data_IF_815603959566
#
_entry.id   IF_815603959566
#
_cell.length_a   1.000
_cell.length_b   1.000
_cell.length_c   1.000
_cell.angle_alpha   90.00
_cell.angle_beta   90.00
_cell.angle_gamma   90.00
#
_symmetry.space_group_name_H-M   'P 1'
#
loop_
_entity.id
_entity.type
_entity.pdbx_description
1 polymer ?
#
# COMPACT_ATOMS: atom_id res chain seq x y z
N UNK A 1 41.34 -27.30 2.97
CA UNK A 1 40.61 -26.19 2.01
C UNK A 1 39.42 -26.66 1.46
N UNK A 2 38.53 -25.58 2.13
CA UNK A 2 36.95 -25.15 2.48
C UNK A 2 36.28 -24.63 1.75
N UNK A 3 35.18 -26.23 0.63
CA UNK A 3 34.52 -25.37 -0.45
C UNK A 3 33.56 -24.12 -0.13
N UNK A 4 33.20 -23.86 1.26
CA UNK A 4 32.28 -22.85 1.47
C UNK A 4 33.35 -21.64 1.53
N UNK A 5 34.73 -21.24 1.91
CA UNK A 5 35.11 -20.30 2.04
C UNK A 5 35.94 -20.04 0.32
N UNK A 6 35.51 -20.82 -0.54
CA UNK A 6 35.89 -20.24 -1.73
C UNK A 6 34.81 -19.76 -2.68
N UNK A 7 33.43 -20.53 -2.08
CA UNK A 7 32.19 -19.97 -2.87
C UNK A 7 32.11 -18.38 -2.37
N UNK A 8 32.26 -17.82 -1.25
CA UNK A 8 32.08 -17.22 -0.04
C UNK A 8 32.76 -15.81 -0.86
N UNK A 9 34.35 -16.22 -1.31
CA UNK A 9 34.98 -15.34 -2.26
C UNK A 9 34.59 -14.91 -3.42
N UNK A 10 34.42 -15.95 -4.44
CA UNK A 10 33.96 -16.13 -5.09
C UNK A 10 32.43 -15.01 -5.40
N UNK A 11 31.76 -15.33 -4.29
CA UNK A 11 30.18 -14.30 -4.36
C UNK A 11 30.93 -12.51 -4.12
N UNK A 12 31.93 -12.83 -2.93
CA UNK A 12 32.74 -11.42 -3.16
C UNK A 12 33.41 -10.59 -4.54
N UNK A 13 34.73 -11.52 -4.85
CA UNK A 13 34.58 -10.94 -6.00
C UNK A 13 33.20 -10.23 -7.18
N UNK A 14 32.65 -11.33 -7.45
CA UNK A 14 30.97 -10.90 -8.35
C UNK A 14 30.44 -9.95 -7.75
N UNK A 15 30.71 -9.44 -6.45
CA UNK A 15 29.95 -8.24 -5.54
C UNK A 15 30.64 -7.12 -6.17
N UNK A 16 32.13 -7.37 -5.70
CA UNK A 16 33.07 -5.83 -6.43
C UNK A 16 32.74 -5.80 -7.49
N UNK A 17 32.67 -6.95 -8.42
CA UNK A 17 32.52 -6.96 -10.31
C UNK A 17 31.15 -6.27 -10.94
N UNK A 18 30.43 -6.20 -10.07
CA UNK A 18 29.03 -5.03 -9.82
C UNK A 18 27.87 -6.17 -10.49
N UNK A 19 28.31 -7.34 -10.42
CA UNK A 19 26.99 -8.34 -10.62
C UNK A 19 26.44 -8.83 -9.23
N UNK A 20 25.16 -8.97 -9.09
CA UNK A 20 24.27 -8.57 -7.97
C UNK A 20 24.37 -10.42 -7.67
N UNK A 21 24.27 -11.16 -6.51
CA UNK A 21 24.15 -12.64 -6.44
C UNK A 21 23.01 -13.26 -6.88
N UNK A 22 23.07 -14.00 -7.74
CA UNK A 22 21.93 -14.83 -8.21
C UNK A 22 20.57 -14.97 -7.40
N UNK A 23 20.30 -15.24 -6.07
CA UNK A 23 19.40 -15.17 -5.40
C UNK A 23 18.99 -14.34 -4.87
N UNK A 24 19.62 -13.16 -4.59
CA UNK A 24 18.87 -12.09 -4.08
C UNK A 24 18.10 -11.02 -5.83
N UNK A 25 19.10 -11.02 -6.72
CA UNK A 25 18.59 -10.86 -7.90
C UNK A 25 17.30 -11.24 -8.48
N UNK A 26 17.11 -12.80 -8.63
CA UNK A 26 15.67 -13.52 -8.71
C UNK A 26 14.80 -13.12 -7.53
N UNK A 27 14.99 -12.86 -6.33
CA UNK A 27 14.30 -12.53 -5.11
C UNK A 27 13.91 -11.16 -5.29
N UNK A 28 14.71 -10.06 -5.84
CA UNK A 28 13.97 -8.85 -6.30
C UNK A 28 13.21 -8.76 -7.50
N UNK A 29 13.43 -9.54 -8.32
CA UNK A 29 12.79 -9.95 -10.02
C UNK A 29 11.47 -10.51 -9.72
N UNK A 30 11.33 -11.42 -8.56
CA UNK A 30 9.94 -12.11 -8.15
C UNK A 30 8.90 -11.10 -7.19
N UNK A 31 9.91 -9.99 -6.28
CA UNK A 31 8.92 -9.16 -5.77
C UNK A 31 8.35 -8.03 -6.72
N UNK A 32 9.22 -7.59 -7.76
CA UNK A 32 8.85 -6.83 -8.70
C UNK A 32 7.69 -6.73 -9.47
N UNK A 33 7.64 -8.44 -9.69
CA UNK A 33 6.64 -8.92 -10.53
C UNK A 33 5.25 -9.18 -9.52
N UNK A 34 5.20 -9.44 -8.36
CA UNK A 34 4.24 -9.55 -7.57
C UNK A 34 3.81 -8.15 -7.29
N UNK A 35 4.76 -7.09 -6.92
CA UNK A 35 4.50 -6.07 -6.88
C UNK A 35 3.30 -4.99 -7.72
N UNK A 36 3.74 -4.97 -8.99
CA UNK A 36 2.97 -4.84 -10.23
C UNK A 36 1.99 -5.78 -10.32
N UNK A 37 1.96 -6.65 -10.05
CA UNK A 37 0.44 -7.93 -10.33
C UNK A 37 -0.66 -7.19 -8.87
N UNK A 38 -0.19 -7.19 -8.21
CA UNK A 38 -1.14 -6.35 -6.87
C UNK A 38 -1.48 -5.19 -7.20
N UNK A 39 -0.30 -4.14 -7.90
CA UNK A 39 -0.85 -2.93 -7.38
C UNK A 39 -1.75 -2.52 -9.52
N UNK A 40 -1.88 -3.73 -10.16
CA UNK A 40 -2.67 -3.75 -11.30
C UNK A 40 -4.01 -3.83 -10.68
N UNK A 41 -4.11 -4.93 -9.89
CA UNK A 41 -5.40 -5.45 -9.17
C UNK A 41 -6.19 -4.71 -8.92
N UNK A 42 -5.75 -4.02 -7.78
CA UNK A 42 -5.91 -2.93 -6.85
C UNK A 42 -6.44 -1.47 -7.87
N UNK A 43 -5.65 -1.39 -8.61
CA UNK A 43 -6.27 -0.32 -9.95
C UNK A 43 -7.86 -0.86 -10.55
N UNK A 44 -7.31 -2.45 -10.87
CA UNK A 44 -8.83 -2.68 -12.06
C UNK A 44 -9.78 -2.66 -10.57
N UNK A 45 -9.71 -2.80 -9.13
CA UNK A 45 -10.46 -2.95 -8.49
C UNK A 45 -10.84 -1.92 -8.06
N UNK A 46 -9.96 -0.59 -7.73
CA UNK A 46 -10.67 0.40 -7.62
C UNK A 46 -11.48 0.72 -8.73
N UNK A 47 -10.66 0.91 -9.97
CA UNK A 47 -11.84 1.81 -11.35
C UNK A 47 -12.91 0.40 -11.37
N UNK A 48 -12.93 -0.65 -10.95
CA UNK A 48 -14.26 -1.06 -11.10
C UNK A 48 -15.28 -0.77 -10.08
N UNK A 49 -15.30 -0.63 -8.70
CA UNK A 49 -15.97 -0.03 -7.68
C UNK A 49 -16.29 1.23 -7.83
N UNK A 50 -15.52 2.57 -8.46
CA UNK A 50 -15.67 3.35 -9.08
C UNK A 50 -16.83 3.45 -10.20
N UNK A 51 -16.61 2.84 -11.44
CA UNK A 51 -17.85 2.53 -12.10
C UNK A 51 -18.78 1.92 -11.77
N UNK A 52 -18.55 1.44 -11.20
CA UNK A 52 -20.07 0.41 -10.59
C UNK A 52 -20.71 1.18 -9.66
N UNK A 53 -20.04 2.22 -8.60
CA UNK A 53 -20.71 2.87 -7.34
C UNK A 53 -21.71 4.40 -8.20
N UNK A 54 -21.23 4.49 -9.54
CA UNK A 54 -21.33 5.63 -10.38
C UNK A 54 -22.71 5.53 -11.43
N UNK A 55 -22.47 4.03 -11.83
CA UNK A 55 -23.75 3.66 -12.46
C UNK A 55 -24.98 3.14 -11.35
N UNK A 56 -24.59 3.55 -9.96
CA UNK A 56 -25.88 2.94 -8.95
C UNK A 56 -26.33 4.43 -8.89
N UNK A 57 -25.37 5.54 -9.36
CA UNK A 57 -25.69 6.57 -8.45
C UNK A 57 -26.83 7.22 -9.39
N UNK A 58 -26.26 7.18 -10.86
CA UNK A 58 -27.37 7.63 -11.94
C UNK A 58 -28.49 7.08 -12.19
N UNK A 59 -28.54 5.82 -11.22
CA UNK A 59 -30.01 5.06 -11.91
C UNK A 59 -30.35 5.21 -10.12
N UNK A 60 -29.99 5.97 -9.17
CA UNK A 60 -30.72 5.52 -8.06
C UNK A 60 -31.78 7.27 -7.44
N UNK A 61 -33.25 7.11 -7.84
CA UNK A 61 -33.97 8.13 -7.48
C UNK A 61 -33.79 8.90 -6.02
N UNK A 62 -33.07 8.01 -5.28
CA UNK A 62 -33.11 8.88 -3.92
C UNK A 62 -31.90 9.92 -3.65
N UNK A 63 -32.07 11.12 -3.13
CA UNK A 63 -31.22 11.60 -2.37
C UNK A 63 -29.70 11.61 -1.96
N UNK A 64 -30.49 10.70 -0.64
CA UNK A 64 -29.37 10.14 0.47
C UNK A 64 -28.99 9.20 -0.47
N UNK A 65 -28.94 8.08 -1.37
CA UNK A 65 -28.11 7.47 -1.78
C UNK A 65 -26.70 8.93 -2.96
N UNK A 66 -27.35 9.89 -3.31
CA UNK A 66 -26.29 10.73 -4.29
C UNK A 66 -25.71 11.76 -3.28
N UNK A 67 -26.08 11.81 -1.74
CA UNK A 67 -24.67 12.53 -1.03
C UNK A 67 -24.00 11.37 -0.28
N UNK A 68 -24.36 9.93 0.01
CA UNK A 68 -23.83 9.41 0.88
C UNK A 68 -22.41 8.69 -0.81
N UNK A 69 -23.06 8.69 -1.84
CA UNK A 69 -21.79 8.17 -3.01
C UNK A 69 -20.83 9.16 -2.97
N UNK A 70 -21.77 10.42 -3.00
CA UNK A 70 -20.81 11.77 -3.27
C UNK A 70 -19.69 11.72 -2.12
N UNK A 71 -19.71 11.76 -0.61
CA UNK A 71 -18.78 11.61 0.11
C UNK A 71 -18.01 10.45 0.14
N UNK A 72 -18.77 9.22 -0.49
CA UNK A 72 -17.56 7.89 -1.08
C UNK A 72 -16.43 8.56 -1.81
N UNK A 73 -17.41 8.96 -2.85
CA UNK A 73 -15.91 9.82 -4.12
C UNK A 73 -15.10 10.77 -3.43
N UNK A 74 -15.68 11.65 -2.63
CA UNK A 74 -14.87 12.60 -1.82
C UNK A 74 -13.35 12.04 -1.27
N UNK A 75 -13.65 11.05 -0.69
CA UNK A 75 -12.83 10.07 -0.46
C UNK A 75 -12.12 9.09 -1.16
N UNK A 76 -12.67 8.71 -2.02
CA UNK A 76 -11.82 7.63 -2.52
C UNK A 76 -10.90 8.16 -3.66
N UNK A 77 -11.89 8.89 -4.40
CA UNK A 77 -10.73 9.79 -5.80
C UNK A 77 -9.34 10.20 -5.49
N UNK A 78 -9.16 10.66 -3.71
CA UNK A 78 -8.23 11.82 -3.55
C UNK A 78 -7.18 10.61 -3.03
N UNK A 79 -7.82 9.29 -2.77
CA UNK A 79 -7.17 8.41 -1.80
C UNK A 79 -6.65 7.49 -2.85
N UNK A 80 -7.38 7.45 -4.49
CA UNK A 80 -6.82 6.47 -5.38
C UNK A 80 -5.58 7.80 -6.10
N UNK A 81 -6.25 9.01 -6.43
CA UNK A 81 -5.10 9.81 -6.72
C UNK A 81 -3.72 9.67 -6.30
N UNK A 82 -3.88 9.79 -4.63
CA UNK A 82 -2.29 9.89 -3.97
C UNK A 82 -1.80 8.69 -3.91
N UNK A 83 -2.62 7.34 -3.76
CA UNK A 83 -1.62 6.11 -4.34
C UNK A 83 -1.23 5.91 -5.98
N UNK A 84 -1.89 6.60 -6.85
CA UNK A 84 -1.41 6.33 -7.96
C UNK A 84 0.35 7.50 -8.06
N UNK A 85 -0.08 8.88 -7.42
CA UNK A 85 0.70 9.56 -7.06
C UNK A 85 2.43 9.09 -6.25
N UNK A 86 1.96 8.30 -5.40
CA UNK A 86 2.61 8.04 -4.38
C UNK A 86 3.84 6.63 -4.72
N UNK A 87 3.11 6.13 -6.11
CA UNK A 87 3.96 4.63 -6.77
C UNK A 87 4.74 5.52 -7.98
N UNK A 88 4.89 6.40 -8.77
CA UNK A 88 5.53 6.90 -9.79
C UNK A 88 7.15 7.50 -9.55
N UNK A 89 7.43 6.37 -10.10
CA UNK A 89 9.04 6.63 -10.28
C UNK A 89 9.58 5.14 -9.54
N UNK A 90 8.47 4.18 -9.02
CA UNK A 90 9.10 2.97 -8.02
C UNK A 90 9.01 1.93 -8.86
N UNK A 91 8.83 2.24 -10.42
CA UNK A 91 8.65 0.93 -11.17
C UNK A 91 9.90 0.02 -11.59
N UNK A 92 11.05 0.93 -11.74
CA UNK A 92 12.00 0.43 -12.39
C UNK A 92 13.26 0.63 -11.79
N UNK A 93 14.09 0.16 -10.87
CA UNK A 93 15.95 0.94 -10.85
C UNK A 93 16.63 1.80 -12.71
N UNK A 94 17.16 2.50 -11.63
CA UNK A 94 17.66 3.56 -13.03
C UNK A 94 18.96 2.89 -13.57
N UNK A 95 19.58 1.65 -12.94
CA UNK A 95 20.53 0.90 -13.35
C UNK A 95 20.66 -0.36 -12.97
N UNK A 96 21.33 -1.33 -13.79
CA UNK A 96 21.66 -2.68 -13.15
C UNK A 96 22.87 -2.71 -12.59
N UNK A 97 22.62 -1.89 -11.56
CA UNK A 97 23.46 -2.09 -9.85
C UNK A 97 22.96 -2.50 -8.57
N UNK A 98 24.19 -3.23 -8.20
CA UNK A 98 23.04 -3.54 -6.51
C UNK A 98 22.91 -2.50 -6.02
N UNK A 99 23.49 -1.53 -6.18
CA UNK A 99 23.43 -0.52 -5.27
C UNK A 99 22.09 0.12 -5.68
N UNK A 100 21.82 0.57 -7.11
CA UNK A 100 20.54 0.83 -7.47
C UNK A 100 19.61 0.26 -7.12
N UNK A 101 19.70 -1.35 -7.09
CA UNK A 101 18.73 -1.76 -6.73
C UNK A 101 17.62 -1.98 -5.27
N UNK A 102 19.19 -1.12 -4.03
CA UNK A 102 19.19 -0.99 -3.13
C UNK A 102 18.42 -0.05 -2.78
N UNK A 103 19.03 1.21 -3.29
CA UNK A 103 18.25 2.72 -3.48
C UNK A 103 17.35 2.86 -4.05
N UNK A 104 16.60 1.63 -4.92
CA UNK A 104 15.06 1.24 -5.13
C UNK A 104 14.20 0.74 -4.26
N UNK A 105 14.52 0.37 -3.66
CA UNK A 105 13.80 -0.76 -2.06
C UNK A 105 13.84 0.35 -1.07
N UNK A 106 14.56 0.94 -0.89
CA UNK A 106 14.65 2.28 0.55
C UNK A 106 14.02 3.34 0.05
N UNK A 107 13.74 3.71 -1.17
CA UNK A 107 12.32 4.52 -1.71
C UNK A 107 11.19 3.80 -1.93
N UNK A 108 11.15 2.83 -1.89
CA UNK A 108 9.34 1.78 -1.67
C UNK A 108 9.24 1.75 -0.53
N UNK A 109 10.18 1.44 0.48
CA UNK A 109 9.97 1.40 1.89
C UNK A 109 9.58 2.69 2.22
N UNK A 110 9.87 3.82 2.11
CA UNK A 110 9.76 5.18 2.87
C UNK A 110 8.31 5.76 1.91
N UNK A 111 8.13 5.81 0.90
CA UNK A 111 7.02 5.64 0.54
C UNK A 111 5.57 4.69 0.82
N UNK A 112 5.67 3.26 0.98
CA UNK A 112 4.97 2.32 1.39
C UNK A 112 4.84 2.94 2.85
N UNK A 113 5.95 3.59 3.74
CA UNK A 113 5.61 4.27 5.49
C UNK A 113 4.33 5.63 5.30
N UNK A 114 4.94 6.46 3.95
CA UNK A 114 4.11 7.53 4.10
C UNK A 114 2.71 7.03 3.71
N UNK A 115 2.35 5.69 2.21
CA UNK A 115 0.88 5.42 2.19
C UNK A 115 0.32 4.50 3.49
N UNK A 116 1.26 4.30 4.60
CA UNK A 116 0.24 3.45 5.43
C UNK A 116 -0.54 4.95 6.59
N UNK A 117 0.65 6.03 6.44
CA UNK A 117 0.37 7.28 7.33
C UNK A 117 -1.08 7.91 6.44
N UNK A 118 -1.02 8.25 5.02
CA UNK A 118 -2.20 8.41 4.55
C UNK A 118 -3.62 7.60 5.04
N UNK A 119 -2.92 6.01 4.71
CA UNK A 119 -4.35 5.04 5.51
C UNK A 119 -5.00 5.47 6.08
N UNK A 120 -3.84 6.00 6.99
CA UNK A 120 -4.76 6.06 8.87
C UNK A 120 -5.44 6.91 8.67
N UNK A 121 -5.13 8.17 7.96
CA UNK A 121 -5.97 9.85 7.70
C UNK A 121 -7.30 9.00 6.68
N UNK A 122 -7.15 8.34 6.02
CA UNK A 122 -8.60 8.14 5.44
C UNK A 122 -9.46 7.42 6.00
N UNK A 123 -8.46 6.34 6.93
CA UNK A 123 -9.86 5.13 7.93
C UNK A 123 -10.23 6.45 8.57
N UNK A 124 -9.65 7.16 9.32
CA UNK A 124 -10.04 8.03 10.14
C UNK A 124 -11.74 9.21 9.62
N UNK A 125 -10.99 9.49 8.46
CA UNK A 125 -12.18 10.07 7.32
C UNK A 125 -13.23 9.44 7.32
N UNK A 126 -13.13 7.97 6.86
CA UNK A 126 -14.07 7.46 6.74
C UNK A 126 -15.39 6.78 7.36
N UNK A 127 -14.51 6.84 8.76
CA UNK A 127 -15.05 6.43 10.23
C UNK A 127 -15.84 7.44 10.81
N UNK A 128 -15.34 8.88 10.57
CA UNK A 128 -15.71 10.20 10.93
C UNK A 128 -16.98 10.65 10.23
N UNK A 129 -17.21 10.10 8.61
CA UNK A 129 -17.93 9.84 7.62
C UNK A 129 -18.97 9.28 7.67
N UNK A 130 -18.72 7.94 8.40
CA UNK A 130 -20.07 7.12 8.48
C UNK A 130 -20.37 7.41 10.08
N UNK A 131 -20.05 7.46 10.93
CA UNK A 131 -20.23 7.61 12.14
C UNK A 131 -21.50 8.96 12.17
N UNK A 132 -21.10 10.30 11.48
CA UNK A 132 -21.87 11.30 10.84
C UNK A 132 -23.62 10.80 10.24
N UNK A 133 -22.86 10.15 8.87
CA UNK A 133 -24.42 9.71 8.32
C UNK A 133 -25.08 9.01 9.41
N UNK A 134 -24.72 7.86 10.01
CA UNK A 134 -25.63 6.94 10.62
C UNK A 134 -26.60 8.05 11.83
N UNK A 135 -25.66 8.51 12.77
CA UNK A 135 -25.94 9.25 13.44
C UNK A 135 -26.85 10.95 13.24
N UNK A 136 -27.16 11.17 11.91
CA UNK A 136 -27.70 12.45 11.45
C UNK A 136 -28.55 11.73 10.49
N UNK A 137 -28.41 11.15 9.36
CA UNK A 137 -29.53 10.99 8.55
C UNK A 137 -30.51 9.35 8.80
N UNK A 138 -29.82 8.90 9.88
CA UNK A 138 -30.55 7.61 10.03
C UNK A 138 -31.19 7.74 11.80
N UNK A 139 -30.89 8.80 12.34
CA UNK A 139 -31.51 9.19 13.82
C UNK A 139 -33.25 9.00 13.61
N UNK A 140 -33.52 8.68 12.50
CA UNK A 140 -35.23 8.29 12.55
C UNK A 140 -35.65 7.16 12.83
N UNK A 141 -34.25 6.16 12.43
CA UNK A 141 -34.72 4.52 11.89
C UNK A 141 -34.14 4.07 13.46
N UNK A 142 -34.76 3.40 14.57
CA UNK A 142 -34.66 3.41 15.19
C UNK A 142 -33.75 1.98 16.02
N UNK A 143 -33.59 1.04 14.85
CA UNK A 143 -33.10 -0.51 14.94
C UNK A 143 -31.67 -0.22 14.19
N UNK A 144 -31.64 0.75 12.86
CA UNK A 144 -30.33 0.51 11.95
C UNK A 144 -29.29 1.08 12.16
N UNK A 145 -29.44 2.25 12.70
CA UNK A 145 -28.79 3.03 13.17
C UNK A 145 -27.00 2.35 14.20
N UNK A 146 -27.62 1.84 15.19
CA UNK A 146 -26.39 1.35 16.10
C UNK A 146 -25.85 0.00 15.30
N UNK A 147 -26.44 -0.69 14.79
CA UNK A 147 -25.42 -1.53 14.15
C UNK A 147 -24.77 -1.32 12.98
N UNK A 148 -25.31 -0.08 12.28
CA UNK A 148 -23.92 0.41 11.36
C UNK A 148 -23.10 1.20 11.60
N UNK A 149 -23.36 1.86 12.90
CA UNK A 149 -21.80 2.32 13.75
C UNK A 149 -21.32 0.88 13.94
N UNK A 150 -22.03 0.01 14.88
CA UNK A 150 -21.33 -1.15 15.36
C UNK A 150 -20.25 -1.85 14.34
N UNK A 151 -20.91 -1.83 13.03
CA UNK A 151 -20.19 -2.58 12.16
C UNK A 151 -19.42 -1.99 11.53
N UNK A 152 -19.55 -0.46 11.40
CA UNK A 152 -18.24 0.28 10.59
C UNK A 152 -17.21 0.46 12.20
N UNK A 153 -17.50 0.59 13.20
CA UNK A 153 -16.31 0.31 14.41
C UNK A 153 -15.39 -1.24 13.68
N UNK A 154 -16.11 -2.31 13.95
CA UNK A 154 -15.54 -3.63 13.64
C UNK A 154 -14.81 -3.98 12.55
N UNK A 155 -15.48 -2.76 11.36
CA UNK A 155 -14.89 -2.90 9.93
C UNK A 155 -13.22 -2.29 10.52
N UNK A 156 -13.36 -1.12 11.01
CA UNK A 156 -12.30 -0.05 11.04
C UNK A 156 -11.27 -0.73 12.36
N UNK A 157 -11.44 -1.22 13.36
CA UNK A 157 -10.69 -2.25 13.99
C UNK A 157 -9.80 -3.34 13.24
N UNK A 158 -10.22 -4.10 12.31
CA UNK A 158 -9.55 -5.06 11.34
C UNK A 158 -8.61 -4.20 10.45
N UNK A 159 -9.23 -3.05 10.00
CA UNK A 159 -8.23 -2.51 9.33
C UNK A 159 -7.19 -1.70 9.92
N UNK A 160 -7.16 -1.60 10.69
CA UNK A 160 -6.23 -0.92 12.26
C UNK A 160 -5.50 -1.60 12.05
N UNK A 161 -5.68 -3.05 12.72
CA UNK A 161 -4.88 -4.10 12.78
C UNK A 161 -3.76 -4.58 11.92
N UNK A 162 -4.58 -4.51 10.36
CA UNK A 162 -3.88 -4.62 9.34
C UNK A 162 -2.72 -3.57 8.40
N UNK A 163 -2.83 -2.05 8.81
CA UNK A 163 -2.38 -1.25 9.35
C UNK A 163 -1.61 -1.35 10.06
N UNK A 164 -1.61 -1.66 11.21
CA UNK A 164 -0.32 -1.89 11.81
C UNK A 164 0.55 -2.78 11.77
N UNK A 165 0.01 -3.94 11.06
CA UNK A 165 1.26 -5.14 10.80
C UNK A 165 1.75 -4.94 9.68
N UNK A 166 1.06 -4.08 8.62
CA UNK A 166 2.10 -3.23 7.28
C UNK A 166 2.67 -2.54 7.73
N UNK A 167 2.53 -1.53 8.77
CA UNK A 167 3.77 -0.43 9.35
C UNK A 167 4.78 -1.22 10.05
N UNK A 168 4.22 -2.52 10.83
CA UNK A 168 5.98 -2.53 11.24
C UNK A 168 6.37 -3.89 10.55
N UNK A 169 5.96 -4.22 9.43
CA UNK A 169 6.62 -4.85 8.28
C UNK A 169 7.50 -4.09 7.07
N UNK A 170 6.89 -2.77 6.54
CA UNK A 170 7.21 -1.85 6.40
C UNK A 170 9.00 -1.08 6.68
N UNK A 171 8.74 -1.24 8.42
CA UNK A 171 9.59 -0.68 9.13
C UNK A 171 10.78 -1.53 9.37
N UNK A 172 10.68 -3.11 9.90
CA UNK A 172 11.45 -3.71 9.64
C UNK A 172 12.41 -3.87 8.18
N UNK A 173 11.52 -3.92 6.96
CA UNK A 173 12.05 -4.11 5.92
C UNK A 173 13.31 -2.90 5.63
N UNK A 174 12.68 -1.64 5.66
CA UNK A 174 13.64 -0.49 6.32
C UNK A 174 14.69 -0.38 6.52
N UNK A 175 14.75 -0.75 7.89
CA UNK A 175 15.87 -1.09 8.58
C UNK A 175 17.16 -2.27 7.59
N UNK A 176 16.19 -3.47 7.67
CA UNK A 176 17.19 -4.40 7.12
C UNK A 176 17.91 -3.39 5.71
N UNK A 177 17.40 -2.83 5.02
CA UNK A 177 17.88 -2.03 3.53
C UNK A 177 18.70 -0.76 4.02
N UNK A 178 18.96 -0.62 5.13
CA UNK A 178 19.32 0.68 5.55
C UNK A 178 20.77 0.17 6.57
N UNK A 179 20.42 -1.00 6.91
CA UNK A 179 21.96 -1.77 7.44
C UNK A 179 22.52 -2.58 6.22
N UNK A 180 22.12 -2.92 5.04
CA UNK A 180 23.19 -3.08 3.55
C UNK A 180 23.46 -2.43 3.21
N UNK A 181 22.60 -0.58 3.23
CA UNK A 181 23.50 0.28 2.33
C UNK A 181 24.70 0.52 2.69
N UNK A 182 24.99 0.74 4.35
CA UNK A 182 25.51 0.98 4.89
C UNK A 182 26.96 0.21 4.92
N UNK A 183 26.51 -1.01 4.69
CA UNK A 183 27.85 -2.04 4.17
C UNK A 183 28.19 -1.68 2.57
N UNK A 184 27.46 -1.54 1.99
CA UNK A 184 27.94 -1.12 0.69
C UNK A 184 28.55 0.26 0.67
N UNK A 185 28.41 1.29 1.66
CA UNK A 185 29.39 2.26 1.53
C UNK A 185 30.58 2.87 2.41
N UNK A 186 30.73 1.31 2.92
CA UNK A 186 32.23 1.06 3.47
C UNK A 186 33.44 0.25 3.22
#
# INVERSE_FOLDING_TARGET
MNERDDELEAWQRQWRDGAPPPRVEARAIADDRRYRRFAIAEYALSALLLTASLAYVLYSDTIVARLLFAGFWGIGVPTLAFAIWNRRGLWRATDESGRAFVALALRRCRRGLRAVHASYVVLAAVVAFNVATFSGAFAAMPSDGRDGIALTIAVAAVYLIVLMAAHRRVRRRLAAYEAIARELDA
#
